data_IF_498010326639
#
_entry.id   IF_498010326639
#
_cell.length_a   1.000
_cell.length_b   1.000
_cell.length_c   1.000
_cell.angle_alpha   90.00
_cell.angle_beta   90.00
_cell.angle_gamma   90.00
#
_symmetry.space_group_name_H-M   'P 1'
#
loop_
_entity.id
_entity.type
_entity.pdbx_description
1 polymer ?
#
# COMPACT_ATOMS: atom_id res chain seq x y z
N UNK A 1 29.03 -62.62 19.72
CA UNK A 1 28.66 -61.93 21.74
C UNK A 1 27.55 -63.22 21.77
N UNK A 2 28.57 -63.90 22.93
CA UNK A 2 28.39 -65.10 23.76
C UNK A 2 26.63 -65.38 24.51
N UNK A 3 26.47 -66.39 23.47
CA UNK A 3 25.02 -66.97 24.12
C UNK A 3 25.23 -67.78 25.91
N UNK A 4 26.23 -68.23 25.99
CA UNK A 4 26.74 -68.42 27.22
C UNK A 4 26.53 -67.37 28.46
N UNK A 5 26.57 -66.04 28.10
CA UNK A 5 26.51 -65.30 29.56
C UNK A 5 25.42 -65.34 30.44
N UNK A 6 24.15 -65.45 29.03
CA UNK A 6 23.11 -65.29 29.64
C UNK A 6 22.15 -66.06 30.76
N UNK A 7 22.53 -67.55 29.84
CA UNK A 7 22.58 -69.35 30.59
C UNK A 7 23.21 -68.90 31.92
N UNK A 8 24.17 -68.79 32.34
CA UNK A 8 24.65 -69.02 33.23
C UNK A 8 24.71 -67.89 34.44
N UNK A 9 24.10 -66.67 33.97
CA UNK A 9 23.27 -65.77 34.99
C UNK A 9 21.74 -66.17 35.62
N UNK A 10 21.05 -66.93 34.28
CA UNK A 10 19.63 -67.32 34.66
C UNK A 10 19.95 -68.58 35.65
N UNK A 11 20.53 -69.98 35.39
CA UNK A 11 20.99 -70.58 36.67
C UNK A 11 21.58 -70.53 37.36
N UNK A 12 22.33 -69.12 38.28
CA UNK A 12 22.43 -68.75 38.91
C UNK A 12 21.60 -67.69 39.79
N UNK A 13 20.58 -67.78 39.36
CA UNK A 13 19.44 -67.02 39.87
C UNK A 13 18.37 -67.87 39.61
N UNK A 14 18.24 -69.13 39.65
CA UNK A 14 17.00 -69.78 39.32
C UNK A 14 16.51 -70.27 40.26
N UNK A 15 17.11 -70.08 41.67
CA UNK A 15 16.48 -70.50 42.77
C UNK A 15 16.62 -69.15 43.83
N UNK A 16 16.91 -68.02 43.40
CA UNK A 16 16.70 -66.74 44.03
C UNK A 16 15.65 -66.00 43.40
N UNK A 17 14.28 -66.34 42.96
CA UNK A 17 12.96 -66.07 42.54
C UNK A 17 11.64 -66.14 43.08
N UNK A 18 12.06 -67.32 43.91
CA UNK A 18 10.59 -67.41 45.19
C UNK A 18 11.19 -67.35 46.40
N UNK A 19 12.30 -66.29 47.13
CA UNK A 19 12.43 -66.37 48.60
C UNK A 19 11.13 -65.28 49.16
N UNK A 20 10.50 -64.68 48.41
CA UNK A 20 9.54 -63.82 48.72
C UNK A 20 7.90 -63.64 48.03
N UNK A 21 6.84 -63.60 49.10
CA UNK A 21 5.72 -63.84 48.30
C UNK A 21 4.94 -61.88 48.12
N UNK A 22 4.18 -61.62 47.57
CA UNK A 22 3.83 -60.19 47.40
C UNK A 22 2.87 -59.96 48.92
N UNK A 23 2.83 -59.02 49.32
CA UNK A 23 2.50 -58.19 50.82
C UNK A 23 0.80 -58.34 50.61
N UNK A 24 0.09 -59.15 51.94
CA UNK A 24 -1.23 -58.94 51.81
C UNK A 24 -2.02 -57.98 51.01
N UNK A 25 -2.88 -58.24 50.28
CA UNK A 25 -4.11 -57.22 49.52
C UNK A 25 -3.46 -56.93 48.07
N UNK A 26 -2.41 -57.48 47.51
CA UNK A 26 -1.69 -57.09 46.31
C UNK A 26 -2.11 -57.82 45.58
N UNK A 27 -3.13 -58.53 45.29
CA UNK A 27 -4.15 -58.59 44.20
C UNK A 27 -5.37 -57.83 44.31
N UNK A 28 -5.83 -57.35 45.40
CA UNK A 28 -6.89 -56.04 45.42
C UNK A 28 -6.35 -54.53 45.17
N UNK A 29 -4.88 -54.58 45.59
CA UNK A 29 -4.74 -53.62 44.79
C UNK A 29 -4.15 -53.67 43.33
N UNK A 30 -3.68 -54.74 42.59
CA UNK A 30 -3.07 -55.34 41.39
C UNK A 30 -5.08 -55.03 40.13
N UNK A 31 -6.19 -55.45 40.92
CA UNK A 31 -7.08 -55.34 40.55
C UNK A 31 -7.44 -54.00 40.53
N UNK A 32 -7.68 -53.27 41.55
CA UNK A 32 -8.13 -52.08 41.80
C UNK A 32 -7.14 -51.23 40.64
N UNK A 33 -5.61 -51.11 40.39
CA UNK A 33 -5.22 -50.58 39.17
C UNK A 33 -5.71 -50.91 37.80
N UNK A 34 -5.75 -52.28 37.63
CA UNK A 34 -6.28 -52.74 36.28
C UNK A 34 -7.37 -51.92 35.96
N UNK A 35 -8.29 -51.81 37.11
CA UNK A 35 -9.85 -51.11 37.00
C UNK A 35 -9.42 -49.86 36.95
N UNK A 36 -8.83 -48.95 37.41
CA UNK A 36 -7.98 -47.91 37.45
C UNK A 36 -7.52 -47.57 35.93
N UNK A 37 -7.03 -48.69 34.85
CA UNK A 37 -6.26 -48.00 33.67
C UNK A 37 -7.59 -48.58 33.05
N UNK A 38 -8.47 -49.23 32.94
CA UNK A 38 -9.26 -49.71 31.92
C UNK A 38 -10.72 -48.35 31.93
N UNK A 39 -10.23 -47.57 33.28
CA UNK A 39 -11.17 -46.87 33.44
C UNK A 39 -10.35 -45.15 33.40
N UNK A 40 -9.16 -45.39 33.08
CA UNK A 40 -8.64 -43.89 31.79
C UNK A 40 -9.20 -43.98 30.84
N UNK A 41 -10.26 -43.67 30.89
CA UNK A 41 -11.06 -43.18 29.67
C UNK A 41 -10.24 -41.76 29.54
N UNK A 42 -9.49 -41.95 28.33
CA UNK A 42 -9.00 -40.98 27.68
C UNK A 42 -10.16 -40.28 27.21
N UNK A 43 -10.52 -38.98 27.89
CA UNK A 43 -11.15 -37.92 27.16
C UNK A 43 -10.32 -37.59 25.97
N UNK A 44 -10.44 -38.38 24.99
CA UNK A 44 -11.11 -37.75 23.96
C UNK A 44 -11.72 -36.84 23.78
N UNK A 45 -11.23 -35.64 24.30
CA UNK A 45 -11.49 -34.40 24.39
C UNK A 45 -12.39 -34.58 22.55
N UNK A 46 -13.32 -35.30 22.25
CA UNK A 46 -14.33 -35.08 20.99
C UNK A 46 -14.79 -33.90 20.77
N UNK A 47 -13.42 -32.57 20.33
CA UNK A 47 -14.14 -31.66 20.29
C UNK A 47 -14.80 -31.10 19.44
N UNK A 48 -16.15 -30.73 19.49
CA UNK A 48 -16.88 -31.11 18.17
C UNK A 48 -16.89 -30.33 17.15
N UNK A 49 -16.39 -31.07 15.92
CA UNK A 49 -15.33 -30.82 14.87
C UNK A 49 -16.69 -30.07 13.92
N UNK A 50 -17.43 -30.08 14.26
CA UNK A 50 -19.18 -29.34 13.50
C UNK A 50 -19.20 -27.83 14.07
N UNK A 51 -18.67 -27.61 15.29
CA UNK A 51 -18.45 -25.78 15.79
C UNK A 51 -16.79 -25.60 15.12
N UNK A 52 -16.55 -26.37 14.55
CA UNK A 52 -14.94 -25.66 14.24
C UNK A 52 -14.96 -25.62 12.78
N UNK A 53 -16.08 -26.14 12.23
CA UNK A 53 -16.19 -26.49 10.51
C UNK A 53 -17.13 -25.06 10.57
N UNK A 54 -17.86 -24.56 11.09
CA UNK A 54 -18.54 -23.38 10.94
C UNK A 54 -17.73 -22.42 11.34
N UNK A 55 -16.55 -22.04 12.27
CA UNK A 55 -16.00 -20.88 12.52
C UNK A 55 -14.82 -20.93 11.17
N UNK A 56 -14.54 -22.12 11.06
CA UNK A 56 -13.89 -22.17 9.92
C UNK A 56 -13.81 -21.57 8.95
N UNK A 57 -15.16 -21.70 7.87
CA UNK A 57 -15.61 -20.67 6.76
C UNK A 57 -15.72 -19.28 7.35
N UNK A 58 -15.59 -18.93 8.43
CA UNK A 58 -16.19 -17.78 9.06
C UNK A 58 -14.62 -16.86 8.87
N UNK A 59 -13.16 -17.89 9.44
CA UNK A 59 -12.64 -17.16 9.63
C UNK A 59 -11.62 -17.13 8.12
N UNK A 60 -12.07 -18.02 6.89
CA UNK A 60 -11.49 -17.90 5.60
C UNK A 60 -12.34 -17.11 4.81
N UNK A 61 -13.65 -16.68 5.37
CA UNK A 61 -14.18 -15.56 4.47
C UNK A 61 -13.27 -13.97 4.68
N UNK A 62 -13.38 -13.80 6.45
CA UNK A 62 -12.14 -13.10 6.86
C UNK A 62 -11.35 -12.75 6.55
N UNK A 63 -10.50 -13.99 6.24
CA UNK A 63 -9.10 -14.06 5.93
C UNK A 63 -9.03 -14.15 4.43
N UNK A 64 -10.17 -14.16 3.42
CA UNK A 64 -10.17 -13.57 2.01
C UNK A 64 -10.83 -12.13 1.82
N UNK A 65 -11.44 -11.73 2.93
CA UNK A 65 -11.97 -10.06 2.67
C UNK A 65 -10.81 -9.33 3.06
N UNK A 66 -10.03 -10.05 4.03
CA UNK A 66 -8.50 -8.84 4.21
C UNK A 66 -7.67 -9.10 2.83
N UNK A 67 -7.43 -10.66 2.27
CA UNK A 67 -6.86 -10.59 1.35
C UNK A 67 -6.93 -10.29 0.20
N UNK A 68 -8.27 -9.86 0.22
CA UNK A 68 -8.69 -9.54 -1.14
C UNK A 68 -8.87 -7.59 -0.82
N UNK A 69 -9.28 -7.31 0.31
CA UNK A 69 -9.04 -5.85 0.68
C UNK A 69 -7.77 -5.41 0.58
N UNK A 70 -6.21 -6.28 0.93
CA UNK A 70 -5.04 -5.57 0.61
C UNK A 70 -4.38 -5.80 -0.83
N UNK A 71 -5.41 -6.70 -1.61
CA UNK A 71 -4.90 -6.72 -3.36
C UNK A 71 -5.38 -5.76 -4.00
N UNK A 72 -6.66 -5.02 -3.41
CA UNK A 72 -7.02 -4.35 -4.12
C UNK A 72 -7.14 -2.60 -4.02
N UNK A 73 -5.96 -2.73 -2.70
CA UNK A 73 -5.78 -1.50 -2.25
C UNK A 73 -4.08 -1.30 -2.58
N UNK A 74 -3.73 -2.31 -3.67
CA UNK A 74 -2.24 -2.19 -3.26
C UNK A 74 -1.89 -1.08 -4.53
N UNK A 75 -2.13 0.34 -3.35
CA UNK A 75 -1.65 1.67 -4.24
C UNK A 75 -0.38 1.60 -5.12
N UNK A 76 -0.96 1.75 -6.42
CA UNK A 76 0.36 1.93 -7.06
C UNK A 76 1.35 3.05 -6.12
N UNK A 77 2.31 2.77 -6.24
CA UNK A 77 3.57 3.96 -5.64
C UNK A 77 3.35 5.32 -6.72
N UNK A 78 2.85 6.19 -6.28
CA UNK A 78 3.01 7.44 -6.41
C UNK A 78 4.08 7.89 -7.60
N UNK A 79 4.70 7.40 -8.35
CA UNK A 79 6.23 8.10 -9.11
C UNK A 79 5.73 9.19 -9.69
N UNK A 80 6.35 10.56 -8.73
CA UNK A 80 6.80 11.50 -9.65
C UNK A 80 7.92 12.48 -8.64
N UNK A 81 8.15 13.45 -9.52
CA UNK A 81 8.93 14.36 -9.63
C UNK A 81 9.39 14.27 -8.13
N UNK A 82 8.58 14.03 -6.95
CA UNK A 82 9.19 14.07 -5.51
C UNK A 82 9.68 12.84 -5.33
N UNK A 83 9.27 11.75 -5.73
CA UNK A 83 9.98 10.19 -5.43
C UNK A 83 11.42 10.43 -6.00
N UNK A 84 11.69 11.17 -6.97
CA UNK A 84 13.35 10.89 -6.74
C UNK A 84 13.98 11.48 -5.89
N UNK A 85 14.37 13.06 -4.77
CA UNK A 85 15.04 13.34 -3.94
C UNK A 85 14.29 14.18 -3.36
N UNK A 86 14.52 14.61 -1.97
CA UNK A 86 14.14 15.91 -1.51
C UNK A 86 14.33 16.86 -2.05
N UNK A 87 15.47 16.96 -3.00
CA UNK A 87 15.46 18.67 -3.55
C UNK A 87 14.71 18.47 -4.87
N UNK A 88 14.23 17.57 -5.12
CA UNK A 88 13.23 17.11 -6.53
C UNK A 88 12.13 17.38 -5.73
N UNK A 89 11.49 16.69 -4.66
CA UNK A 89 10.44 17.32 -3.72
C UNK A 89 10.20 18.59 -3.95
N UNK A 90 11.18 19.73 -3.33
CA UNK A 90 11.18 20.76 -3.27
C UNK A 90 10.65 21.72 -4.45
N UNK A 91 11.79 21.17 -5.58
CA UNK A 91 11.49 21.59 -6.78
C UNK A 91 9.59 21.52 -7.27
N UNK A 92 9.05 20.50 -7.15
CA UNK A 92 7.85 20.10 -7.64
C UNK A 92 7.15 21.49 -6.39
N UNK A 93 7.03 20.90 -5.30
CA UNK A 93 6.20 21.77 -4.50
C UNK A 93 6.36 23.41 -5.04
N UNK A 94 7.88 23.86 -5.07
CA UNK A 94 7.70 25.16 -5.28
C UNK A 94 6.94 25.83 -6.76
N UNK A 95 7.23 24.45 -8.24
CA UNK A 95 6.85 24.77 -9.06
C UNK A 95 5.16 24.64 -9.45
N UNK A 96 4.25 24.10 -8.46
CA UNK A 96 3.34 23.71 -7.94
C UNK A 96 2.72 25.13 -7.21
N UNK A 97 3.51 25.43 -6.46
CA UNK A 97 2.58 26.86 -5.64
C UNK A 97 2.71 28.11 -6.62
N UNK A 98 3.39 27.85 -7.64
CA UNK A 98 3.96 29.56 -8.50
C UNK A 98 2.36 28.96 -9.50
N UNK A 99 2.42 27.60 -10.21
CA UNK A 99 1.37 27.77 -11.20
C UNK A 99 0.19 27.86 -10.30
N UNK A 100 -0.28 27.40 -9.50
CA UNK A 100 -1.43 27.59 -8.67
C UNK A 100 -1.49 29.68 -8.28
N UNK A 101 -0.23 29.96 -8.17
CA UNK A 101 -0.58 31.62 -7.83
C UNK A 101 -0.68 32.03 -9.12
N UNK A 102 -0.49 31.98 -10.69
CA UNK A 102 -0.82 32.18 -11.70
C UNK A 102 -2.06 32.03 -11.70
N UNK A 103 -2.50 30.95 -11.69
CA UNK A 103 -4.06 30.49 -12.08
C UNK A 103 -4.85 31.36 -11.11
N UNK A 104 -4.67 31.80 -10.24
CA UNK A 104 -5.39 32.03 -9.06
C UNK A 104 -5.42 33.90 -9.70
N UNK A 105 -4.21 34.36 -10.51
CA UNK A 105 -4.20 35.50 -10.94
C UNK A 105 -4.98 35.80 -12.12
N UNK A 106 -5.04 34.48 -13.13
CA UNK A 106 -5.84 34.50 -14.07
C UNK A 106 -7.43 34.33 -13.82
N UNK A 107 -7.51 33.87 -12.72
CA UNK A 107 -9.12 33.49 -12.72
C UNK A 107 -9.93 34.53 -11.97
N UNK A 108 -8.92 35.49 -11.89
CA UNK A 108 -9.37 36.75 -11.24
C UNK A 108 -9.73 38.00 -12.12
N UNK A 109 -9.41 37.48 -13.59
CA UNK A 109 -10.26 37.75 -14.69
C UNK A 109 -11.28 37.61 -15.42
N UNK A 110 -12.25 38.38 -15.33
CA UNK A 110 -13.53 38.20 -15.88
C UNK A 110 -14.30 38.68 -16.86
N UNK A 111 -13.76 39.83 -17.52
CA UNK A 111 -14.04 40.74 -19.11
C UNK A 111 -14.04 39.58 -20.12
N UNK A 112 -15.40 40.05 -20.66
CA UNK A 112 -15.64 38.94 -21.59
C UNK A 112 -14.41 38.72 -22.87
N UNK A 113 -14.05 39.95 -23.32
CA UNK A 113 -12.95 40.43 -24.16
C UNK A 113 -11.61 39.52 -23.61
N UNK A 114 -11.68 39.17 -22.51
CA UNK A 114 -10.02 38.23 -22.75
C UNK A 114 -10.67 36.45 -22.03
N UNK A 115 -11.77 36.57 -22.32
CA UNK A 115 -12.28 35.13 -21.93
C UNK A 115 -11.82 34.05 -22.50
N UNK A 116 -11.82 34.50 -24.45
CA UNK A 116 -11.13 33.72 -24.90
C UNK A 116 -9.75 33.17 -25.18
N UNK A 117 -8.96 34.40 -24.28
CA UNK A 117 -7.56 33.99 -24.27
C UNK A 117 -7.06 32.82 -23.10
N UNK A 118 -8.46 33.04 -21.96
CA UNK A 118 -8.01 32.38 -20.54
C UNK A 118 -8.03 30.64 -21.03
N UNK A 119 -9.40 31.03 -21.97
CA UNK A 119 -10.10 29.83 -22.56
C UNK A 119 -8.84 28.87 -23.26
N UNK A 120 -8.54 29.94 -24.44
CA UNK A 120 -7.14 29.09 -25.18
C UNK A 120 -5.91 28.34 -24.02
N UNK A 121 -5.55 29.71 -23.34
CA UNK A 121 -4.50 29.19 -22.06
C UNK A 121 -4.76 27.76 -21.55
N UNK A 122 -5.58 27.64 -20.71
CA UNK A 122 -6.24 26.63 -20.28
C UNK A 122 -5.86 25.25 -20.97
N UNK A 123 -6.67 25.78 -22.24
CA UNK A 123 -6.71 24.01 -23.13
C UNK A 123 -4.83 23.79 -23.08
N UNK A 124 -4.12 24.60 -23.34
CA UNK A 124 -2.81 24.34 -23.62
C UNK A 124 -1.98 23.35 -22.13
N UNK A 125 -2.46 24.40 -21.36
CA UNK A 125 -2.49 23.76 -19.53
C UNK A 125 -2.75 22.49 -19.52
N UNK A 126 -3.49 21.82 -19.81
CA UNK A 126 -4.19 20.63 -19.91
C UNK A 126 -3.90 19.34 -20.98
N UNK A 127 -2.80 20.03 -21.52
CA UNK A 127 -2.14 19.24 -22.89
C UNK A 127 -0.90 18.88 -21.84
N UNK A 128 -0.48 20.02 -21.21
CA UNK A 128 0.77 19.38 -20.71
C UNK A 128 0.56 18.84 -19.06
N UNK A 129 -0.32 19.19 -18.51
CA UNK A 129 -0.73 18.12 -17.58
C UNK A 129 -0.99 16.57 -17.53
N UNK A 130 -1.25 16.74 -19.07
CA UNK A 130 -1.69 14.81 -19.79
C UNK A 130 -0.48 14.58 -19.93
N UNK A 131 0.57 15.00 -20.51
CA UNK A 131 2.11 15.35 -21.00
C UNK A 131 2.76 14.35 -19.36
N UNK A 132 2.59 15.51 -18.56
CA UNK A 132 3.50 15.29 -17.27
C UNK A 132 2.77 14.26 -16.40
N UNK A 133 1.51 13.62 -16.79
CA UNK A 133 1.42 12.18 -16.44
C UNK A 133 1.62 11.06 -17.25
N UNK A 134 1.56 11.50 -18.60
CA UNK A 134 2.86 10.25 -19.33
C UNK A 134 4.49 10.42 -18.88
N UNK A 135 4.71 11.55 -18.49
CA UNK A 135 5.85 11.47 -17.90
C UNK A 135 6.37 10.93 -16.86
N UNK A 136 5.39 10.94 -16.07
CA UNK A 136 5.15 9.89 -15.01
C UNK A 136 5.51 8.70 -14.92
N UNK A 137 4.90 7.84 -15.79
CA UNK A 137 4.67 6.75 -16.75
C UNK A 137 6.25 6.03 -16.96
N UNK A 138 6.74 7.32 -17.68
CA UNK A 138 7.78 7.15 -18.25
C UNK A 138 9.23 7.12 -16.95
N UNK A 139 9.00 7.78 -16.36
CA UNK A 139 9.72 8.39 -14.79
C UNK A 139 10.23 6.96 -14.30
N UNK A 140 9.44 6.03 -14.05
CA UNK A 140 8.71 4.79 -13.55
C UNK A 140 9.51 3.71 -14.13
N UNK A 141 9.15 3.27 -15.38
CA UNK A 141 9.68 2.66 -16.51
C UNK A 141 11.20 2.70 -17.10
N UNK A 142 11.78 4.06 -16.96
CA UNK A 142 13.33 4.35 -17.26
C UNK A 142 14.07 4.32 -16.14
N UNK A 143 13.61 3.72 -14.70
CA UNK A 143 14.36 4.15 -13.53
C UNK A 143 14.92 5.13 -13.67
N UNK A 144 13.89 6.23 -13.24
CA UNK A 144 14.34 7.49 -12.62
C UNK A 144 15.36 8.49 -13.86
N UNK A 145 15.64 7.82 -15.00
CA UNK A 145 16.12 8.78 -15.94
C UNK A 145 16.08 10.07 -16.26
N UNK A 146 17.60 11.09 -16.14
CA UNK A 146 17.62 12.43 -15.93
C UNK A 146 17.09 12.67 -17.02
N UNK A 147 16.93 12.23 -18.26
CA UNK A 147 16.29 13.28 -19.31
C UNK A 147 14.50 13.06 -19.15
N UNK A 148 14.19 12.03 -18.58
CA UNK A 148 12.62 12.26 -18.43
C UNK A 148 12.61 13.33 -16.78
N UNK A 149 13.20 13.65 -16.12
CA UNK A 149 13.31 14.29 -14.84
C UNK A 149 13.93 15.43 -15.47
N UNK A 150 14.36 15.70 -16.83
CA UNK A 150 14.48 17.17 -17.18
C UNK A 150 13.16 17.32 -17.87
N UNK A 151 12.73 16.14 -19.06
CA UNK A 151 11.41 16.55 -19.26
C UNK A 151 10.03 17.14 -18.51
N UNK A 152 9.92 16.05 -17.17
CA UNK A 152 9.22 16.93 -16.27
C UNK A 152 9.60 18.11 -15.81
N UNK A 153 10.49 18.92 -15.51
CA UNK A 153 11.10 19.99 -15.05
C UNK A 153 10.43 21.12 -15.98
N UNK A 154 10.70 21.00 -17.32
CA UNK A 154 10.67 21.84 -18.24
C UNK A 154 9.25 21.73 -18.75
N UNK A 155 8.23 20.55 -18.34
CA UNK A 155 6.67 20.65 -18.80
C UNK A 155 6.36 21.88 -17.71
N UNK A 156 6.84 21.64 -15.89
CA UNK A 156 6.24 22.46 -15.30
C UNK A 156 6.42 23.84 -15.61
N UNK A 157 7.99 24.06 -16.42
CA UNK A 157 8.52 25.85 -16.89
C UNK A 157 7.68 26.40 -17.76
N UNK A 158 7.07 25.28 -19.08
CA UNK A 158 6.36 25.81 -20.02
C UNK A 158 4.88 25.95 -19.30
N UNK A 159 4.38 25.26 -18.58
CA UNK A 159 2.94 25.85 -17.76
C UNK A 159 3.17 27.18 -17.52
N UNK A 160 4.15 27.60 -16.20
CA UNK A 160 4.16 28.59 -16.06
C UNK A 160 4.92 29.82 -17.47
N UNK A 161 5.16 29.77 -18.10
CA UNK A 161 5.72 30.61 -19.46
C UNK A 161 4.19 30.70 -19.97
N UNK A 162 3.44 29.51 -20.13
CA UNK A 162 1.84 30.54 -20.64
C UNK A 162 1.08 31.24 -19.91
N UNK A 163 1.02 30.89 -18.56
CA UNK A 163 0.96 31.67 -17.33
C UNK A 163 0.75 32.99 -17.63
N UNK A 164 2.04 33.36 -17.55
CA UNK A 164 2.76 34.89 -17.72
C UNK A 164 2.51 35.45 -18.80
N UNK A 165 2.54 34.58 -20.11
CA UNK A 165 2.52 35.21 -21.13
C UNK A 165 1.15 35.63 -21.27
N UNK A 166 -0.12 34.89 -21.14
CA UNK A 166 -1.50 35.17 -21.36
C UNK A 166 -1.92 36.10 -20.18
N UNK A 167 -1.15 36.19 -18.70
CA UNK A 167 -1.71 37.48 -18.42
C UNK A 167 -0.78 38.60 -18.75
N UNK A 168 0.29 38.92 -19.47
CA UNK A 168 0.36 39.86 -20.59
C UNK A 168 0.17 40.09 -21.37
N UNK A 169 -0.67 39.27 -22.48
CA UNK A 169 -1.85 39.84 -23.35
C UNK A 169 -3.40 39.99 -22.82
N UNK A 170 -3.68 39.79 -21.51
CA UNK A 170 -4.73 40.28 -20.84
C UNK A 170 -4.38 41.62 -20.64
N UNK A 171 -3.19 42.01 -19.89
CA UNK A 171 -3.06 43.39 -19.36
C UNK A 171 -2.65 44.18 -21.18
N UNK A 172 -2.36 43.84 -21.95
CA UNK A 172 -2.25 44.67 -23.21
C UNK A 172 -3.59 44.79 -23.57
N UNK A 173 -4.72 44.16 -23.82
CA UNK A 173 -6.44 44.20 -24.05
C UNK A 173 -6.95 45.02 -23.63
N UNK A 174 -6.36 44.77 -21.79
CA UNK A 174 -7.38 46.26 -21.07
C UNK A 174 -6.51 47.82 -21.24
N UNK A 175 -5.27 47.60 -21.42
CA UNK A 175 -4.49 48.99 -22.08
C UNK A 175 -5.14 49.45 -23.26
N UNK A 176 -5.52 48.44 -23.90
CA UNK A 176 -5.75 49.28 -25.42
C UNK A 176 -7.65 49.86 -25.33
N UNK A 177 -7.97 48.82 -24.34
CA UNK A 177 -9.42 49.30 -24.08
C UNK A 177 -9.65 50.38 -23.10
N UNK A 178 -8.61 50.64 -22.47
CA UNK A 178 -9.09 51.82 -21.49
C UNK A 178 -8.49 53.29 -22.42
N UNK A 179 -7.18 53.23 -23.33
CA UNK A 179 -7.46 54.26 -24.37
C UNK A 179 -7.93 54.53 -25.79
N UNK A 180 -9.06 53.42 -25.50
CA UNK A 180 -10.02 53.86 -26.86
C UNK A 180 -11.33 54.28 -26.04
N UNK A 181 -11.23 54.20 -24.47
CA UNK A 181 -12.47 55.12 -24.20
C UNK A 181 -12.10 56.44 -23.72
N UNK A 182 -10.75 56.90 -23.78
CA UNK A 182 -10.18 58.25 -23.36
C UNK A 182 -10.53 59.46 -24.83
N UNK A 183 -11.09 58.73 -26.06
CA UNK A 183 -10.82 59.75 -26.70
C UNK A 183 -12.39 60.64 -26.56
N UNK A 184 -12.27 61.98 -26.74
CA UNK A 184 -13.54 62.39 -26.46
C UNK A 184 -14.70 62.95 -27.22
N UNK A 185 -15.56 62.64 -27.92
CA UNK A 185 -16.29 62.73 -28.68
C UNK A 185 -16.70 64.43 -29.34
N UNK A 186 -15.60 65.25 -28.98
CA UNK A 186 -15.71 66.79 -29.13
C UNK A 186 -14.44 67.12 -30.46
N UNK A 187 -14.42 66.00 -31.07
CA UNK A 187 -13.71 66.28 -32.66
C UNK A 187 -14.51 65.24 -33.46
N UNK A 188 -16.22 66.04 -33.85
CA UNK A 188 -16.51 65.49 -35.06
C UNK A 188 -17.10 66.77 -35.03
#
# INVERSE_FOLDING_TARGET
MSKDSLDNIFKSLEHDFDIEVPKSGHEMRFQDKLNNQNNKQTKVIRLNTTIWKSFLGIAASIVLLITLFIGINQQEEVIDLASVSPEMAKTQDFFTASIDEELKKLQKESSPEVQIIIQDALKRIKLLENDYESLKIDLKNSGEDNRVIYAMISNFQNRIDILQNTLEQINIVKQLNNSSNEIPESTI
#
